data_IF_078080861141
#
_entry.id   IF_078080861141
#
_cell.length_a   1.000
_cell.length_b   1.000
_cell.length_c   1.000
_cell.angle_alpha   90.00
_cell.angle_beta   90.00
_cell.angle_gamma   90.00
#
_symmetry.space_group_name_H-M   'P 1'
#
loop_
_entity.id
_entity.type
_entity.pdbx_description
1 polymer ?
#
# COMPACT_ATOMS: atom_id res chain seq x y z
N UNK A 1 30.38 47.59 20.25
CA UNK A 1 29.73 46.98 19.18
C UNK A 1 29.50 45.31 18.98
N UNK A 2 28.77 44.73 19.51
CA UNK A 2 28.45 43.47 19.66
C UNK A 2 27.81 42.81 18.79
N UNK A 3 28.67 41.53 18.03
CA UNK A 3 28.04 40.68 17.09
C UNK A 3 27.04 39.75 18.01
N UNK A 4 25.48 39.89 17.89
CA UNK A 4 24.63 38.81 18.01
C UNK A 4 24.60 37.85 16.71
N UNK A 5 25.03 36.51 16.78
CA UNK A 5 23.94 35.08 17.63
C UNK A 5 22.78 34.81 17.58
N UNK A 6 22.81 33.89 17.11
CA UNK A 6 21.80 33.00 16.35
C UNK A 6 21.92 32.17 15.19
N UNK A 7 21.90 31.08 15.25
CA UNK A 7 21.49 29.78 16.33
C UNK A 7 22.19 28.26 15.83
N UNK A 8 23.41 28.20 16.96
CA UNK A 8 23.56 26.49 16.80
C UNK A 8 21.89 25.52 16.49
N UNK A 9 22.14 25.49 14.96
CA UNK A 9 21.19 24.22 14.88
C UNK A 9 22.61 23.15 14.62
N UNK A 10 21.86 21.92 15.51
CA UNK A 10 23.12 20.61 15.75
C UNK A 10 23.76 20.13 14.27
N UNK A 11 24.79 20.06 14.38
CA UNK A 11 25.72 19.57 13.25
C UNK A 11 25.38 18.03 13.09
N UNK A 12 24.31 17.76 12.88
CA UNK A 12 24.00 16.32 12.04
C UNK A 12 24.68 16.68 10.81
N UNK A 13 25.85 16.17 10.41
CA UNK A 13 26.46 15.84 9.34
C UNK A 13 25.34 15.92 8.16
N UNK A 14 24.65 16.63 7.02
CA UNK A 14 24.06 16.44 6.15
C UNK A 14 25.15 16.46 5.18
N UNK A 15 25.64 15.12 4.79
CA UNK A 15 26.12 14.81 3.45
C UNK A 15 25.38 14.70 2.92
N UNK A 16 24.54 15.02 2.44
CA UNK A 16 23.31 15.10 1.00
C UNK A 16 22.67 16.48 1.10
N UNK A 17 22.77 16.44 -0.31
CA UNK A 17 22.31 17.40 -1.33
C UNK A 17 20.92 17.28 -1.32
N UNK A 18 20.10 18.00 -1.48
CA UNK A 18 18.63 17.54 -2.62
C UNK A 18 18.18 18.43 -3.42
N UNK A 19 18.39 17.72 -4.44
CA UNK A 19 17.58 18.46 -5.97
C UNK A 19 15.90 18.63 -6.05
N UNK A 20 15.87 20.12 -5.67
CA UNK A 20 14.17 19.82 -5.54
C UNK A 20 13.66 20.01 -6.81
N UNK A 21 14.14 20.22 -8.18
CA UNK A 21 13.60 20.53 -9.55
C UNK A 21 13.85 18.94 -10.51
N UNK A 22 13.06 17.78 -9.94
CA UNK A 22 12.97 16.72 -11.08
C UNK A 22 11.20 16.01 -10.96
N UNK A 23 11.34 16.93 -12.74
CA UNK A 23 9.76 16.44 -12.66
C UNK A 23 9.34 14.57 -12.55
N UNK A 24 8.38 14.46 -12.04
CA UNK A 24 8.25 12.73 -11.83
C UNK A 24 8.13 12.14 -12.58
N UNK A 25 9.49 11.13 -12.57
CA UNK A 25 8.91 9.60 -13.73
C UNK A 25 8.43 9.47 -13.91
N UNK A 26 7.17 9.08 -13.38
CA UNK A 26 5.86 8.65 -12.96
C UNK A 26 4.64 9.55 -13.78
N UNK A 27 5.24 10.61 -14.35
CA UNK A 27 4.37 11.38 -15.01
C UNK A 27 3.12 12.45 -14.21
N UNK A 28 3.14 11.67 -13.01
CA UNK A 28 1.92 12.39 -12.04
C UNK A 28 2.30 13.35 -11.88
N UNK A 29 1.01 14.14 -11.45
CA UNK A 29 1.09 15.59 -11.33
C UNK A 29 1.13 15.90 -9.70
N UNK A 30 1.22 14.92 -8.88
CA UNK A 30 1.56 15.25 -7.27
C UNK A 30 2.66 14.59 -7.07
N UNK A 31 3.53 14.17 -8.06
CA UNK A 31 4.69 13.42 -7.32
C UNK A 31 6.26 14.26 -7.54
N UNK A 32 7.72 13.72 -7.42
CA UNK A 32 8.50 14.37 -7.22
C UNK A 32 9.38 13.31 -7.05
N UNK A 33 10.44 13.26 -8.06
CA UNK A 33 11.35 12.56 -7.82
C UNK A 33 12.66 13.40 -7.32
N UNK A 34 13.35 12.99 -6.08
CA UNK A 34 14.23 13.02 -4.93
C UNK A 34 14.67 12.39 -4.62
N UNK A 35 16.21 13.24 -5.79
CA UNK A 35 17.70 12.63 -5.67
C UNK A 35 18.43 13.46 -4.06
N UNK A 36 19.03 11.77 -3.94
CA UNK A 36 20.20 12.30 -2.49
C UNK A 36 21.45 11.97 -2.72
N UNK A 37 21.84 12.91 -3.02
CA UNK A 37 23.44 12.81 -3.67
C UNK A 37 24.42 12.78 -2.44
N UNK A 38 24.99 11.21 -1.78
CA UNK A 38 26.00 11.22 -0.83
C UNK A 38 27.52 12.13 -1.07
N UNK A 39 27.67 13.05 -0.39
CA UNK A 39 28.83 14.00 -0.57
C UNK A 39 30.36 13.60 0.12
N UNK A 40 30.45 12.11 0.36
CA UNK A 40 31.68 11.66 0.87
C UNK A 40 32.35 11.42 -0.09
N UNK A 41 31.69 10.74 -1.55
CA UNK A 41 31.94 10.25 -2.86
C UNK A 41 31.80 11.72 -3.89
N UNK A 42 31.96 12.61 -3.30
CA UNK A 42 31.86 13.84 -4.49
C UNK A 42 33.27 14.47 -3.94
N UNK A 43 33.89 14.91 -5.18
CA UNK A 43 35.15 15.54 -5.06
C UNK A 43 35.54 16.87 -4.89
N UNK A 44 34.47 17.87 -5.57
CA UNK A 44 34.20 19.57 -5.62
C UNK A 44 32.63 19.57 -5.68
N UNK A 45 32.45 20.52 -4.82
CA UNK A 45 30.84 21.01 -5.35
C UNK A 45 31.26 22.86 -5.32
N UNK A 46 30.54 23.56 -6.35
CA UNK A 46 30.45 24.47 -6.55
C UNK A 46 29.04 25.14 -6.88
N UNK A 47 28.94 26.33 -5.73
CA UNK A 47 27.92 26.91 -5.41
C UNK A 47 27.12 27.91 -6.73
N UNK A 48 26.45 28.08 -8.05
CA UNK A 48 26.66 28.38 -8.56
C UNK A 48 25.43 29.56 -8.47
N UNK A 49 24.75 29.08 -7.67
CA UNK A 49 23.44 30.45 -7.36
C UNK A 49 23.35 30.12 -5.86
N UNK A 50 23.66 31.42 -5.30
CA UNK A 50 22.66 31.45 -3.60
C UNK A 50 21.40 32.25 -3.44
N UNK A 51 20.13 31.15 -3.52
CA UNK A 51 18.94 32.18 -3.12
C UNK A 51 19.24 32.78 -1.93
N UNK A 52 18.97 34.19 -1.78
CA UNK A 52 18.97 34.77 -0.04
C UNK A 52 17.20 35.26 0.11
N UNK A 53 16.28 34.78 -0.52
CA UNK A 53 14.81 34.71 -0.99
C UNK A 53 14.64 33.62 0.27
N UNK A 54 13.83 33.81 1.52
CA UNK A 54 12.92 32.74 2.10
C UNK A 54 12.22 32.12 1.34
N UNK A 55 12.00 30.71 1.60
CA UNK A 55 11.50 30.03 0.16
C UNK A 55 9.85 30.32 0.99
N UNK A 56 8.80 29.85 0.53
CA UNK A 56 7.40 29.71 1.05
C UNK A 56 7.38 29.13 1.71
N UNK A 57 6.53 29.01 2.95
CA UNK A 57 6.17 27.92 3.89
C UNK A 57 5.70 26.57 3.19
N UNK A 58 6.32 25.46 3.74
CA UNK A 58 6.02 24.58 3.35
C UNK A 58 4.40 24.13 3.63
N UNK A 59 3.96 23.10 2.96
CA UNK A 59 2.73 22.86 3.38
C UNK A 59 2.20 22.19 4.99
N UNK A 60 1.88 22.57 5.55
CA UNK A 60 1.37 21.37 6.86
C UNK A 60 1.23 20.14 6.53
N UNK A 61 1.66 19.31 6.54
CA UNK A 61 1.65 17.61 7.06
C UNK A 61 0.76 17.59 7.67
N UNK A 62 0.24 16.72 7.49
CA UNK A 62 -1.05 15.37 8.64
C UNK A 62 -0.28 14.90 9.07
N UNK A 63 0.61 14.98 10.11
CA UNK A 63 1.43 13.53 10.57
C UNK A 63 0.60 12.29 11.20
N UNK A 64 -0.92 12.91 12.05
CA UNK A 64 -1.26 11.48 12.77
C UNK A 64 -2.27 10.98 11.55
N UNK A 65 -2.71 11.45 10.17
CA UNK A 65 -2.69 10.82 9.14
C UNK A 65 -1.61 9.81 8.65
N UNK A 66 -0.26 10.48 8.12
CA UNK A 66 0.37 9.90 8.13
C UNK A 66 0.85 8.28 9.04
N UNK A 67 0.91 9.01 10.13
CA UNK A 67 1.10 7.71 11.50
C UNK A 67 0.43 6.67 11.09
N UNK A 68 -1.16 6.89 11.22
CA UNK A 68 -1.65 5.62 11.28
C UNK A 68 -2.12 4.81 9.82
N UNK A 69 -1.46 5.64 8.56
CA UNK A 69 -1.54 5.33 7.45
C UNK A 69 -0.11 4.35 7.29
N UNK A 70 0.69 4.10 8.10
CA UNK A 70 2.09 3.62 8.15
C UNK A 70 1.74 2.60 8.69
N UNK A 71 1.06 2.60 10.34
CA UNK A 71 0.54 1.47 10.69
C UNK A 71 0.04 0.07 10.43
N UNK A 72 -1.29 0.88 9.39
CA UNK A 72 -2.19 0.33 8.56
C UNK A 72 -1.35 -0.54 8.06
N UNK A 73 -0.82 0.12 6.53
CA UNK A 73 0.31 -1.11 6.18
C UNK A 73 0.99 -1.79 6.90
N UNK A 74 1.40 -1.81 7.83
CA UNK A 74 2.47 -2.64 8.81
C UNK A 74 1.87 -3.44 8.97
N UNK A 75 0.51 -3.56 9.86
CA UNK A 75 -0.75 -4.69 10.16
C UNK A 75 -1.00 -5.57 9.23
N UNK A 76 -0.77 -5.08 7.78
CA UNK A 76 -1.49 -5.26 6.33
C UNK A 76 -0.50 -6.56 5.82
N UNK A 77 0.93 -6.07 5.81
CA UNK A 77 1.68 -6.93 5.73
C UNK A 77 2.24 -7.80 6.53
N UNK A 78 2.42 -7.66 7.92
CA UNK A 78 2.50 -8.53 9.13
C UNK A 78 1.20 -9.89 9.09
N UNK A 79 -0.11 -9.62 8.99
CA UNK A 79 -1.38 -10.21 8.59
C UNK A 79 -0.79 -11.38 7.28
N UNK A 80 -0.77 -10.48 6.27
CA UNK A 80 -0.06 -11.47 5.12
C UNK A 80 0.90 -12.41 4.93
N UNK A 81 1.70 -11.77 5.80
CA UNK A 81 3.28 -12.63 6.05
C UNK A 81 2.80 -13.91 7.06
N UNK A 82 1.75 -13.78 7.82
CA UNK A 82 1.87 -14.53 8.35
C UNK A 82 1.11 -15.63 8.07
N UNK A 83 0.11 -15.22 7.86
CA UNK A 83 -0.79 -16.08 6.21
C UNK A 83 -0.12 -17.19 5.40
N UNK A 84 0.74 -16.95 5.16
CA UNK A 84 1.93 -17.31 4.25
C UNK A 84 2.44 -18.16 4.88
N UNK A 85 3.26 -18.10 5.93
CA UNK A 85 4.33 -18.90 6.82
C UNK A 85 2.82 -19.64 7.69
N UNK A 86 1.97 -19.66 8.11
CA UNK A 86 1.05 -20.34 8.33
C UNK A 86 0.58 -21.64 6.96
N UNK A 87 0.68 -21.86 5.68
CA UNK A 87 0.54 -22.08 4.62
C UNK A 87 -1.24 -21.87 4.33
N UNK A 88 -1.73 -20.83 4.75
CA UNK A 88 -3.19 -20.52 4.30
C UNK A 88 -2.62 -20.84 2.22
N UNK A 89 -3.73 -21.16 1.52
CA UNK A 89 -4.14 -21.31 0.19
C UNK A 89 -4.29 -20.10 0.11
N UNK A 90 -4.13 -19.60 -1.79
CA UNK A 90 -3.86 -18.26 -2.07
C UNK A 90 -5.65 -17.95 -2.03
N UNK A 91 -6.89 -18.58 -2.36
CA UNK A 91 -7.55 -18.72 -2.26
C UNK A 91 -8.40 -17.52 -0.48
N UNK A 92 -7.74 -18.19 0.48
CA UNK A 92 -7.83 -18.02 2.10
C UNK A 92 -7.28 -16.43 1.89
N UNK A 93 -6.24 -16.31 1.49
CA UNK A 93 -5.19 -15.10 1.36
C UNK A 93 -6.74 -14.01 0.82
N UNK A 94 -7.32 -14.40 -0.54
CA UNK A 94 -8.17 -13.42 -0.83
C UNK A 94 -9.07 -12.82 -0.17
N UNK A 95 -9.96 -14.22 0.33
CA UNK A 95 -11.07 -14.02 0.75
C UNK A 95 -10.92 -13.19 1.92
N UNK A 96 -9.62 -13.55 3.01
CA UNK A 96 -9.52 -12.72 4.10
C UNK A 96 -9.20 -11.04 3.61
N UNK A 97 -8.86 -10.83 2.69
CA UNK A 97 -8.40 -9.39 1.96
C UNK A 97 -9.79 -8.90 1.99
N UNK A 98 -10.94 -9.02 0.95
CA UNK A 98 -12.38 -9.18 0.96
C UNK A 98 -13.05 -8.61 1.96
N UNK A 99 -12.71 -9.16 2.64
CA UNK A 99 -13.53 -9.28 4.40
C UNK A 99 -12.49 -8.21 4.99
N UNK A 100 -11.44 -8.17 5.42
CA UNK A 100 -11.11 -6.59 5.74
C UNK A 100 -11.22 -5.84 5.29
N UNK A 101 -11.08 -5.79 3.67
CA UNK A 101 -11.57 -4.39 3.17
C UNK A 101 -13.03 -3.80 3.86
N UNK A 102 -14.02 -4.87 3.84
CA UNK A 102 -15.49 -4.43 4.33
C UNK A 102 -15.54 -4.45 6.02
N UNK A 103 -15.11 -5.38 6.38
CA UNK A 103 -14.73 -5.06 8.22
C UNK A 103 -13.26 -5.41 8.55
N UNK A 104 -13.27 -4.08 8.76
CA UNK A 104 -11.36 -4.36 9.68
C UNK A 104 -11.72 -5.28 10.48
N UNK A 105 -12.20 -5.05 11.90
CA UNK A 105 -12.25 -6.25 12.94
C UNK A 105 -12.43 -7.77 12.48
N UNK A 106 -10.88 -8.03 11.57
CA UNK A 106 -10.58 -9.29 11.34
C UNK A 106 -9.13 -10.06 11.19
N UNK A 107 -8.77 -11.31 11.74
CA UNK A 107 -8.03 -11.59 12.84
C UNK A 107 -7.67 -13.06 12.08
N UNK A 108 -6.44 -12.96 11.77
CA UNK A 108 -5.98 -14.95 11.44
C UNK A 108 -6.46 -15.46 13.00
N UNK A 109 -6.68 -16.73 12.95
CA UNK A 109 -6.17 -17.89 13.74
C UNK A 109 -5.55 -19.02 13.29
N UNK A 110 -4.41 -19.27 13.31
CA UNK A 110 -4.21 -20.17 12.78
C UNK A 110 -3.98 -19.84 10.83
N UNK A 111 -4.91 -21.13 10.68
CA UNK A 111 -5.18 -21.68 9.36
C UNK A 111 -6.83 -20.48 9.15
N UNK A 112 -7.49 -20.01 10.08
CA UNK A 112 -8.65 -19.97 10.33
C UNK A 112 -9.19 -18.39 9.99
N UNK A 113 -10.10 -17.47 9.53
CA UNK A 113 -10.06 -16.27 9.52
C UNK A 113 -11.42 -16.29 10.84
N UNK A 114 -11.09 -15.33 11.76
CA UNK A 114 -12.10 -14.82 12.62
C UNK A 114 -12.91 -13.05 12.73
N UNK A 115 -13.85 -13.47 12.78
CA UNK A 115 -14.38 -12.07 12.10
C UNK A 115 -15.40 -11.64 13.55
N UNK A 116 -14.70 -10.35 13.85
CA UNK A 116 -16.22 -10.01 15.16
C UNK A 116 -15.47 -10.64 16.43
N UNK A 117 -14.86 -11.82 16.33
CA UNK A 117 -14.74 -12.71 17.55
C UNK A 117 -15.69 -13.72 17.62
N UNK A 118 -16.88 -13.18 16.71
CA UNK A 118 -17.98 -14.18 16.80
C UNK A 118 -17.96 -15.08 15.16
N UNK A 119 -17.74 -15.18 14.53
CA UNK A 119 -17.54 -15.98 13.15
C UNK A 119 -16.19 -16.91 12.80
N UNK A 120 -16.21 -17.91 13.00
CA UNK A 120 -15.42 -18.60 12.72
C UNK A 120 -15.01 -18.81 10.78
N UNK A 121 -14.35 -18.98 10.02
CA UNK A 121 -14.07 -19.47 8.61
C UNK A 121 -12.97 -20.14 8.76
N UNK A 122 -13.38 -21.38 8.54
CA UNK A 122 -12.31 -22.12 8.34
C UNK A 122 -12.08 -22.80 6.83
N UNK A 123 -10.60 -23.37 6.25
CA UNK A 123 -10.46 -24.21 5.07
C UNK A 123 -11.86 -24.97 5.12
N UNK A 124 -12.34 -25.35 3.41
CA UNK A 124 -11.89 -24.99 2.51
C UNK A 124 -12.32 -23.65 1.98
N UNK A 125 -12.40 -22.54 2.96
CA UNK A 125 -13.40 -20.85 3.05
C UNK A 125 -14.65 -21.03 2.65
N UNK A 126 -15.40 -21.85 2.19
CA UNK A 126 -16.75 -22.10 1.24
C UNK A 126 -17.74 -21.49 2.57
N UNK A 127 -18.59 -21.39 1.85
CA UNK A 127 -19.89 -20.10 2.73
C UNK A 127 -20.93 -21.43 3.60
N UNK A 128 -20.43 -22.61 3.30
CA UNK A 128 -20.77 -24.03 4.58
C UNK A 128 -19.77 -23.69 5.46
N UNK A 129 -18.64 -23.76 5.28
CA UNK A 129 -17.44 -23.19 6.42
C UNK A 129 -17.45 -22.27 7.16
N UNK A 130 -18.44 -21.15 6.97
CA UNK A 130 -18.40 -20.47 8.45
C UNK A 130 -19.40 -20.58 9.38
N UNK A 131 -18.93 -20.64 10.09
CA UNK A 131 -19.15 -20.86 11.59
C UNK A 131 -19.73 -19.89 12.62
N UNK A 132 -20.33 -19.58 13.33
CA UNK A 132 -20.35 -18.61 14.44
C UNK A 132 -21.64 -18.58 15.25
N UNK A 133 -21.80 -17.51 15.96
CA UNK A 133 -23.38 -17.41 16.96
C UNK A 133 -24.73 -17.24 15.84
N UNK A 134 -25.34 -17.72 15.40
CA UNK A 134 -26.78 -17.37 14.86
C UNK A 134 -26.97 -15.79 14.46
N UNK A 135 -27.05 -15.36 13.47
CA UNK A 135 -27.31 -13.96 13.94
C UNK A 135 -26.97 -13.21 12.74
N UNK A 136 -27.41 -11.94 12.95
CA UNK A 136 -26.76 -10.95 12.00
C UNK A 136 -25.44 -11.04 10.92
N UNK A 137 -24.52 -11.37 11.83
CA UNK A 137 -22.75 -11.01 11.80
C UNK A 137 -22.61 -12.14 10.48
N UNK A 138 -23.38 -13.59 11.19
CA UNK A 138 -23.01 -14.69 10.52
C UNK A 138 -23.47 -15.07 8.94
N UNK A 139 -25.05 -13.99 9.10
CA UNK A 139 -25.23 -13.98 7.57
C UNK A 139 -24.62 -13.25 6.54
N UNK A 140 -24.23 -11.85 6.94
CA UNK A 140 -23.25 -11.15 6.41
C UNK A 140 -21.75 -11.64 6.01
N UNK A 141 -21.94 -12.16 6.90
CA UNK A 141 -20.22 -12.88 6.74
C UNK A 141 -20.54 -13.90 5.53
N UNK A 142 -21.41 -14.83 5.28
CA UNK A 142 -21.87 -15.51 4.41
C UNK A 142 -21.93 -15.05 3.02
N UNK A 143 -22.68 -13.78 3.30
CA UNK A 143 -22.69 -12.80 2.07
C UNK A 143 -21.49 -12.30 1.43
N UNK A 144 -20.39 -12.12 1.84
CA UNK A 144 -19.07 -11.38 1.68
C UNK A 144 -18.86 -12.64 0.87
N UNK A 145 -18.80 -13.61 1.78
CA UNK A 145 -18.04 -14.78 0.80
C UNK A 145 -18.24 -15.01 -0.28
N UNK A 146 -20.22 -14.80 -0.26
CA UNK A 146 -20.93 -15.52 -1.34
C UNK A 146 -19.88 -14.73 -2.63
N UNK A 147 -20.38 -13.12 -2.05
CA UNK A 147 -19.87 -12.41 -3.06
C UNK A 147 -18.73 -12.62 -3.81
N UNK A 148 -17.76 -12.65 -2.22
CA UNK A 148 -15.57 -12.72 -3.25
C UNK A 148 -15.81 -13.84 -4.14
N UNK A 149 -16.73 -15.00 -4.08
CA UNK A 149 -16.42 -16.24 -5.25
C UNK A 149 -17.55 -16.04 -6.83
N UNK A 150 -18.16 -15.20 -6.46
CA UNK A 150 -19.00 -14.61 -8.14
C UNK A 150 -18.25 -13.23 -8.50
N UNK A 151 -17.14 -12.57 -7.68
CA UNK A 151 -16.24 -11.42 -8.04
C UNK A 151 -15.15 -12.08 -8.94
N UNK A 152 -14.31 -13.26 -8.11
CA UNK A 152 -13.45 -14.21 -8.64
C UNK A 152 -13.64 -14.61 -9.87
N UNK A 153 -14.90 -15.53 -9.69
CA UNK A 153 -15.37 -15.42 -11.15
C UNK A 153 -15.36 -14.95 -12.45
N UNK A 154 -16.02 -13.69 -12.32
CA UNK A 154 -16.34 -12.79 -13.17
C UNK A 154 -15.39 -12.34 -13.73
N UNK A 155 -14.13 -12.06 -12.85
CA UNK A 155 -12.80 -11.96 -13.07
C UNK A 155 -11.58 -12.56 -13.92
N UNK A 156 -12.10 -14.39 -13.42
CA UNK A 156 -11.34 -14.83 -14.62
C UNK A 156 -11.54 -14.73 -16.12
N UNK A 157 -13.60 -15.01 -15.94
CA UNK A 157 -14.14 -14.93 -17.17
C UNK A 157 -13.17 -13.46 -17.66
N UNK A 158 -13.36 -12.56 -17.44
CA UNK A 158 -12.80 -10.81 -18.13
C UNK A 158 -11.45 -10.92 -19.12
N UNK A 159 -10.28 -11.62 -17.71
CA UNK A 159 -9.17 -12.24 -18.06
C UNK A 159 -9.17 -13.17 -19.33
N UNK A 160 -9.76 -14.12 -19.16
CA UNK A 160 -9.58 -15.01 -20.45
C UNK A 160 -10.08 -14.47 -21.51
N UNK A 161 -11.46 -13.54 -21.77
CA UNK A 161 -11.72 -12.99 -22.97
C UNK A 161 -10.72 -11.64 -23.63
N UNK A 162 -10.01 -11.38 -22.58
CA UNK A 162 -8.84 -10.18 -23.13
C UNK A 162 -7.47 -11.02 -23.29
N UNK A 163 -7.26 -12.19 -23.05
CA UNK A 163 -5.88 -13.33 -23.63
C UNK A 163 -6.71 -13.96 -25.06
N UNK A 164 -7.86 -14.14 -25.44
CA UNK A 164 -7.98 -14.57 -26.46
C UNK A 164 -8.19 -13.80 -28.15
N UNK A 165 -7.86 -12.29 -27.83
CA UNK A 165 -7.16 -11.85 -29.22
C UNK A 165 -6.04 -12.09 -29.40
N UNK A 166 -5.64 -12.56 -30.69
CA UNK A 166 -4.19 -12.31 -31.51
C UNK A 166 -5.04 -12.83 -32.95
N UNK A 167 -4.11 -11.34 -33.74
CA UNK A 167 -4.06 -11.44 -34.87
C UNK A 167 -5.39 -11.53 -35.90
N UNK A 168 -5.51 -10.60 -36.78
CA UNK A 168 -6.66 -10.70 -38.07
C UNK A 168 -6.10 -8.67 -38.41
N UNK A 169 -4.93 -8.17 -38.03
CA UNK A 169 -4.69 -7.16 -39.14
C UNK A 169 -2.94 -7.38 -39.02
N UNK A 170 -2.71 -7.93 -40.46
CA UNK A 170 -1.67 -8.29 -41.13
C UNK A 170 -1.83 -8.76 -42.21
N UNK A 171 -3.16 -8.56 -43.65
CA UNK A 171 -3.55 -9.24 -44.41
C UNK A 171 -4.33 -7.93 -45.19
N UNK A 172 -3.95 -6.96 -45.18
CA UNK A 172 -4.78 -6.03 -45.96
C UNK A 172 -3.21 -4.71 -46.27
N UNK A 173 -2.28 -5.35 -46.71
CA UNK A 173 -0.54 -4.42 -47.34
C UNK A 173 0.09 -5.30 -47.74
N UNK A 174 -0.37 -5.77 -49.06
CA UNK A 174 0.21 -6.34 -50.20
C UNK A 174 -0.13 -5.99 -51.64
#
# INVERSE_FOLDING_TARGET
>A
YVPLGCASACPVFLNFIFSPECPSSSGKPNHADILLINLQYVSEVEIINDRTETPPPLASLNVSKLASKARTEKEEKLSQAYAISAGVSLEGQQLFQTIHKTIKDCKWQEKNIVVMEEVVITPPYQVENCKGKEGSALSHVRKIVEKHFRDVESQKILQRSQAQQPQKEAALSS
#
